data_IF_046148263809
#
_entry.id   IF_046148263809
#
_cell.length_a   1.000
_cell.length_b   1.000
_cell.length_c   1.000
_cell.angle_alpha   90.00
_cell.angle_beta   90.00
_cell.angle_gamma   90.00
#
_symmetry.space_group_name_H-M   'P 1'
#
loop_
_entity.id
_entity.type
_entity.pdbx_description
1 polymer ?
#
# COMPACT_ATOMS: atom_id res chain seq x y z
N UNK A 1 29.20 -1.49 23.12
CA UNK A 1 28.69 -1.80 21.87
C UNK A 1 27.83 -1.09 20.96
N UNK A 2 28.15 -1.67 20.22
CA UNK A 2 27.68 -0.99 18.67
C UNK A 2 26.16 -1.16 18.70
N UNK A 3 25.18 -0.48 18.41
CA UNK A 3 23.79 -0.39 18.57
C UNK A 3 23.22 -1.21 17.14
N UNK A 4 22.87 -2.61 17.29
CA UNK A 4 22.41 -3.39 16.53
C UNK A 4 21.75 -2.28 15.58
N UNK A 5 22.00 -2.34 14.08
CA UNK A 5 21.21 -1.53 12.98
C UNK A 5 20.29 -1.90 12.93
N UNK A 6 18.98 -1.68 13.01
CA UNK A 6 17.83 -1.81 12.68
C UNK A 6 17.33 -2.21 11.41
N UNK A 7 17.32 -3.30 11.02
CA UNK A 7 17.26 -4.12 9.58
C UNK A 7 15.78 -3.69 9.60
N UNK A 8 15.78 -2.41 9.05
CA UNK A 8 14.12 -2.23 7.74
C UNK A 8 14.28 -3.37 7.11
N UNK A 9 13.14 -3.95 7.22
CA UNK A 9 12.68 -3.90 6.41
C UNK A 9 12.01 -3.55 4.85
N UNK A 10 12.71 -3.19 4.18
CA UNK A 10 12.43 -2.97 3.05
C UNK A 10 11.66 -3.74 2.16
N UNK A 11 10.34 -3.59 1.80
CA UNK A 11 9.37 -4.60 1.08
C UNK A 11 10.04 -4.55 -0.42
N UNK A 12 10.58 -4.23 -1.13
CA UNK A 12 11.43 -4.18 -2.30
C UNK A 12 12.34 -3.07 -2.54
N UNK A 13 13.53 -3.40 -2.76
CA UNK A 13 14.42 -2.72 -3.54
C UNK A 13 14.97 -3.00 -4.22
N UNK A 14 14.48 -2.84 -6.38
CA UNK A 14 15.14 -3.68 -7.71
C UNK A 14 15.94 -2.43 -7.91
N UNK A 15 16.69 -1.66 -7.40
CA UNK A 15 18.21 -1.42 -8.17
C UNK A 15 19.04 -0.78 -7.01
N UNK A 16 20.28 -0.95 -6.58
CA UNK A 16 21.50 0.00 -5.88
C UNK A 16 22.68 -0.02 -6.36
N UNK A 17 22.80 1.43 -6.73
CA UNK A 17 24.08 2.02 -7.35
C UNK A 17 25.04 1.54 -6.28
N UNK A 18 26.66 1.62 -5.97
CA UNK A 18 27.51 1.49 -5.04
C UNK A 18 28.19 2.79 -5.21
N UNK A 19 28.03 3.69 -5.87
CA UNK A 19 28.26 5.07 -6.14
C UNK A 19 27.74 6.45 -5.83
N UNK A 20 26.57 6.14 -5.52
CA UNK A 20 26.24 6.96 -4.75
C UNK A 20 26.51 6.88 -2.91
N UNK A 21 25.42 8.08 -2.33
CA UNK A 21 25.61 8.28 -1.12
C UNK A 21 24.60 6.74 -0.83
N UNK A 22 25.25 5.88 0.27
CA UNK A 22 25.11 4.39 0.51
C UNK A 22 23.74 3.83 0.24
N UNK A 23 22.68 4.20 -0.06
CA UNK A 23 21.47 3.69 -0.63
C UNK A 23 20.46 4.83 -1.78
N UNK A 24 20.57 4.31 -3.02
CA UNK A 24 20.13 5.28 -3.91
C UNK A 24 18.95 4.14 -4.55
N UNK A 25 17.35 4.30 -3.67
CA UNK A 25 16.24 3.47 -4.28
C UNK A 25 16.20 4.39 -5.52
N UNK A 26 15.46 3.72 -6.55
CA UNK A 26 15.06 5.08 -7.95
C UNK A 26 13.24 4.35 -7.73
N UNK A 27 13.07 3.30 -6.96
CA UNK A 27 11.31 2.45 -7.32
C UNK A 27 11.35 1.99 -6.03
N UNK A 28 10.26 2.17 -5.24
CA UNK A 28 10.23 1.74 -3.83
C UNK A 28 8.63 1.32 -3.72
N UNK A 29 7.98 0.29 -3.22
CA UNK A 29 6.65 0.16 -2.35
C UNK A 29 6.37 -0.07 -1.35
N UNK A 30 5.58 0.74 -1.05
CA UNK A 30 5.05 0.39 0.69
C UNK A 30 3.72 -0.22 0.56
N UNK A 31 3.24 -1.79 1.21
CA UNK A 31 2.67 -2.31 1.19
C UNK A 31 1.92 -2.27 2.66
N UNK A 32 0.09 -1.86 2.86
CA UNK A 32 -0.28 -1.89 4.21
C UNK A 32 -1.30 -2.91 3.51
N UNK A 33 -2.00 -3.66 5.14
CA UNK A 33 -3.06 -4.10 5.12
C UNK A 33 -4.27 -3.48 6.30
N UNK A 34 -5.70 -3.18 5.10
CA UNK A 34 -6.46 -2.98 6.14
C UNK A 34 -7.49 -4.37 6.81
N UNK A 35 -7.66 -4.69 7.80
CA UNK A 35 -8.49 -5.63 8.30
C UNK A 35 -10.07 -5.34 8.55
N UNK A 36 -10.74 -5.13 7.75
CA UNK A 36 -11.93 -4.20 7.84
C UNK A 36 -12.89 -5.03 8.89
N UNK A 37 -12.78 -5.66 9.60
CA UNK A 37 -13.16 -6.53 10.48
C UNK A 37 -12.62 -5.65 12.20
N UNK A 38 -11.70 -5.27 11.89
CA UNK A 38 -11.26 -4.37 13.03
C UNK A 38 -11.85 -2.57 13.16
N UNK A 39 -12.57 -2.26 12.11
CA UNK A 39 -12.93 -0.94 11.59
C UNK A 39 -12.14 0.71 12.09
N UNK A 40 -10.93 -0.22 12.50
CA UNK A 40 -10.28 1.78 12.90
C UNK A 40 -8.96 1.58 11.64
N UNK A 41 -8.48 0.95 11.35
CA UNK A 41 -7.19 0.81 10.39
C UNK A 41 -6.81 2.02 9.21
N UNK A 42 -7.79 2.02 8.62
CA UNK A 42 -7.64 2.69 7.49
C UNK A 42 -6.98 4.18 7.34
N UNK A 43 -7.59 4.71 8.38
CA UNK A 43 -6.85 6.51 8.33
C UNK A 43 -5.55 6.17 8.99
N UNK A 44 -5.22 5.29 9.79
CA UNK A 44 -3.91 4.91 10.19
C UNK A 44 -2.84 4.62 8.97
N UNK A 45 -3.33 3.88 8.37
CA UNK A 45 -2.70 3.69 7.19
C UNK A 45 -2.79 4.35 5.87
N UNK A 46 -3.23 5.10 5.51
CA UNK A 46 -3.44 6.66 5.04
C UNK A 46 -2.44 6.99 5.63
N UNK A 47 -2.28 7.46 6.86
CA UNK A 47 -0.89 8.31 7.65
C UNK A 47 0.05 7.78 7.05
N UNK A 48 0.08 6.07 7.38
CA UNK A 48 1.58 5.62 6.98
C UNK A 48 2.66 5.66 5.75
N UNK A 49 1.14 5.93 4.56
CA UNK A 49 1.87 5.74 3.36
C UNK A 49 2.57 6.99 3.08
N UNK A 50 1.19 8.00 3.36
CA UNK A 50 1.69 9.29 3.27
C UNK A 50 2.99 9.38 3.76
N UNK A 51 3.61 9.37 4.99
CA UNK A 51 4.13 9.64 5.70
C UNK A 51 5.77 8.67 4.89
N UNK A 52 5.62 7.72 4.43
CA UNK A 52 6.24 6.92 3.27
C UNK A 52 6.92 7.38 2.55
N UNK A 53 5.85 8.22 1.23
CA UNK A 53 5.99 9.09 0.07
C UNK A 53 6.83 10.15 0.46
N UNK A 54 6.11 10.58 1.59
CA UNK A 54 7.50 11.86 1.87
C UNK A 54 8.51 11.53 2.39
N UNK A 55 8.89 11.09 3.00
CA UNK A 55 10.09 10.31 3.55
C UNK A 55 11.12 10.19 1.85
N UNK A 56 10.89 8.98 1.27
CA UNK A 56 11.44 8.51 0.05
C UNK A 56 11.52 9.54 -0.99
N UNK A 57 11.02 10.79 -0.94
CA UNK A 57 10.50 11.53 -1.77
C UNK A 57 11.92 13.02 -1.24
N UNK A 58 11.67 13.05 0.08
CA UNK A 58 13.02 13.74 0.77
C UNK A 58 14.65 13.11 0.61
N UNK A 59 14.41 11.76 0.60
CA UNK A 59 15.59 11.37 0.91
C UNK A 59 16.21 11.35 -0.70
N UNK A 60 15.25 11.05 -1.92
CA UNK A 60 15.66 11.07 -3.24
C UNK A 60 14.39 11.64 -4.13
N UNK A 61 14.42 13.05 -4.51
CA UNK A 61 12.92 13.75 -5.22
C UNK A 61 12.12 13.11 -6.70
N UNK A 62 13.60 12.28 -7.31
CA UNK A 62 13.08 11.60 -8.48
C UNK A 62 12.69 10.16 -8.22
N UNK A 63 12.94 9.72 -7.33
CA UNK A 63 12.45 8.28 -6.82
C UNK A 63 10.93 8.11 -6.97
N UNK A 64 10.51 7.25 -7.93
CA UNK A 64 9.38 6.22 -8.39
C UNK A 64 8.96 5.86 -6.83
N UNK A 65 7.61 6.45 -6.30
CA UNK A 65 7.07 5.33 -5.37
C UNK A 65 5.61 5.35 -5.15
N UNK A 66 5.35 3.75 -5.22
CA UNK A 66 3.89 3.06 -5.03
C UNK A 66 3.57 3.09 -3.78
N UNK A 67 2.26 2.91 -3.71
CA UNK A 67 1.57 1.95 -2.64
C UNK A 67 0.70 1.05 -2.72
N UNK A 68 0.54 0.13 -2.07
CA UNK A 68 -0.20 -1.07 -2.09
C UNK A 68 -1.25 -1.13 -1.34
N UNK A 69 -2.54 -1.13 -1.10
CA UNK A 69 -3.60 -1.82 0.37
C UNK A 69 -4.32 -2.99 -0.28
N UNK A 70 -3.74 -3.99 0.74
CA UNK A 70 -4.79 -4.99 0.51
C UNK A 70 -6.26 -4.58 2.11
N UNK A 71 -7.33 -5.18 1.26
CA UNK A 71 -8.29 -5.13 2.13
C UNK A 71 -9.54 -6.11 2.33
N UNK A 72 -8.81 -6.72 3.00
CA UNK A 72 -9.97 -7.71 3.67
C UNK A 72 -11.08 -7.71 4.03
N UNK A 73 -12.26 -8.31 3.12
CA UNK A 73 -13.49 -8.34 3.19
C UNK A 73 -14.68 -9.28 3.82
N UNK A 74 -13.58 -10.29 4.59
CA UNK A 74 -14.70 -11.33 5.51
C UNK A 74 -14.84 -11.07 7.06
N UNK A 75 -15.74 -11.14 6.94
CA UNK A 75 -16.60 -11.04 8.51
C UNK A 75 -16.16 -12.25 9.34
N UNK A 76 -16.20 -12.84 8.91
CA UNK A 76 -15.65 -14.61 9.71
C UNK A 76 -14.16 -14.22 10.25
N UNK A 77 -13.36 -13.31 9.53
CA UNK A 77 -11.34 -13.23 10.32
C UNK A 77 -11.37 -13.70 11.54
N UNK A 78 -11.24 -14.30 11.86
CA UNK A 78 -10.13 -15.06 12.78
C UNK A 78 -8.96 -14.69 13.10
N UNK A 79 -8.69 -14.13 13.81
CA UNK A 79 -7.26 -13.46 14.24
C UNK A 79 -6.00 -14.88 14.85
N UNK A 80 -5.50 -15.23 13.82
CA UNK A 80 -4.34 -16.17 14.17
C UNK A 80 -3.50 -16.08 15.74
N UNK A 81 -3.39 -14.69 16.00
CA UNK A 81 -2.82 -14.82 17.38
C UNK A 81 -3.61 -14.94 18.14
N UNK A 82 -3.29 -15.94 19.17
CA UNK A 82 -3.87 -16.58 20.48
C UNK A 82 -4.27 -15.61 21.46
N UNK A 83 -3.70 -14.33 21.92
CA UNK A 83 -4.26 -13.34 22.89
C UNK A 83 -5.60 -12.55 21.95
N UNK A 84 -5.82 -12.42 20.75
CA UNK A 84 -7.16 -12.00 20.47
C UNK A 84 -7.77 -12.61 19.67
N UNK A 85 -7.52 -13.90 19.57
CA UNK A 85 -8.76 -14.94 19.04
C UNK A 85 -10.12 -15.42 20.34
N UNK A 86 -11.30 -15.03 19.48
CA UNK A 86 -12.54 -14.95 20.65
C UNK A 86 -13.08 -14.02 21.45
N UNK A 87 -12.34 -12.53 20.88
CA UNK A 87 -12.43 -11.27 21.24
C UNK A 87 -13.79 -11.26 20.54
N UNK A 88 -15.29 -10.90 20.99
CA UNK A 88 -15.95 -10.53 20.23
C UNK A 88 -16.49 -9.40 20.04
N UNK A 89 -16.76 -8.86 18.58
CA UNK A 89 -16.06 -7.60 17.51
C UNK A 89 -17.44 -7.09 17.23
N UNK A 90 -17.87 -5.73 17.09
CA UNK A 90 -19.03 -5.05 16.79
C UNK A 90 -19.15 -5.62 15.49
N UNK A 91 -20.25 -6.06 15.24
CA UNK A 91 -20.89 -6.21 13.90
C UNK A 91 -20.42 -4.97 12.84
N UNK A 92 -20.15 -4.87 12.34
CA UNK A 92 -20.13 -3.96 10.91
C UNK A 92 -20.58 -4.25 9.85
N UNK A 93 -21.61 -2.64 9.28
CA UNK A 93 -22.16 -3.12 7.59
C UNK A 93 -20.10 -3.29 6.96
N UNK A 94 -20.15 -4.51 6.57
CA UNK A 94 -18.52 -5.04 5.91
C UNK A 94 -18.62 -4.27 4.84
N UNK A 95 -19.81 -4.76 3.37
CA UNK A 95 -19.57 -3.85 2.27
C UNK A 95 -19.53 -2.31 2.45
N UNK A 96 -19.80 -1.92 3.51
CA UNK A 96 -20.03 -0.46 3.83
C UNK A 96 -18.17 -0.09 3.85
N UNK A 97 -18.05 -0.79 4.91
CA UNK A 97 -16.77 -0.15 5.21
C UNK A 97 -15.48 -0.72 3.98
N UNK A 98 -15.92 -1.45 3.72
CA UNK A 98 -15.14 -2.14 2.24
C UNK A 98 -15.24 -0.87 1.01
N UNK A 99 -16.34 -0.70 0.70
CA UNK A 99 -16.31 0.57 -0.28
C UNK A 99 -15.53 1.78 0.64
N UNK A 100 -15.76 2.48 1.17
CA UNK A 100 -15.56 3.55 1.76
C UNK A 100 -13.89 3.58 2.13
N UNK A 101 -13.40 2.23 2.55
CA UNK A 101 -11.79 1.57 2.65
C UNK A 101 -11.53 2.18 1.30
N UNK A 102 -11.81 1.03 -0.19
CA UNK A 102 -11.44 1.73 -1.17
C UNK A 102 -11.14 3.21 -1.92
N UNK A 103 -12.43 3.51 -1.75
CA UNK A 103 -12.98 5.22 -2.22
C UNK A 103 -11.69 5.86 -1.08
N UNK A 104 -11.40 5.81 -0.24
CA UNK A 104 -10.14 6.47 0.32
C UNK A 104 -8.94 6.49 -0.06
N UNK A 105 -8.70 4.98 -0.24
CA UNK A 105 -7.33 4.85 -0.94
C UNK A 105 -7.21 5.54 -2.66
N UNK A 106 -8.52 5.09 -3.69
CA UNK A 106 -8.53 5.02 -4.35
C UNK A 106 -8.26 7.25 -5.17
N UNK A 107 -8.69 7.71 -3.47
CA UNK A 107 -8.64 9.31 -3.90
C UNK A 107 -7.71 9.56 -3.45
N UNK A 108 -6.70 9.08 -3.49
CA UNK A 108 -5.38 9.64 -2.73
C UNK A 108 -4.59 10.24 -4.43
N UNK A 109 -3.94 11.74 -3.81
CA UNK A 109 -3.79 12.25 -5.14
C UNK A 109 -2.42 11.97 -5.79
N UNK A 110 -2.45 11.42 -7.34
CA UNK A 110 -1.04 10.75 -7.14
C UNK A 110 -0.22 11.75 -7.99
N UNK A 111 1.35 11.73 -7.70
CA UNK A 111 2.56 11.96 -7.94
C UNK A 111 2.84 12.07 -9.65
N UNK A 112 2.80 13.43 -10.18
CA UNK A 112 3.15 12.86 -11.50
C UNK A 112 4.56 13.70 -12.21
N UNK A 113 4.98 14.65 -11.37
CA UNK A 113 6.30 15.23 -11.44
C UNK A 113 7.59 15.38 -9.96
N UNK A 114 8.62 15.22 -10.39
CA UNK A 114 9.39 15.79 -8.72
C UNK A 114 8.87 16.86 -8.22
N UNK A 115 8.39 17.62 -8.80
CA UNK A 115 8.04 19.58 -8.42
C UNK A 115 7.00 19.19 -7.90
N UNK A 116 5.68 17.88 -7.62
CA UNK A 116 4.47 18.17 -7.00
C UNK A 116 4.99 17.76 -5.36
N UNK A 117 4.04 17.79 -4.88
CA UNK A 117 3.98 17.40 -3.35
C UNK A 117 4.94 16.03 -2.92
N UNK A 118 5.37 16.10 -2.27
CA UNK A 118 6.63 14.58 -1.55
C UNK A 118 5.99 13.55 -1.40
N UNK A 119 4.20 14.15 -0.44
CA UNK A 119 3.68 13.34 0.19
C UNK A 119 2.50 12.24 -0.65
N UNK A 120 2.61 12.35 -2.05
CA UNK A 120 1.77 11.99 -2.95
C UNK A 120 2.58 10.72 -3.69
N UNK A 121 1.75 9.53 -3.46
CA UNK A 121 2.18 8.43 -4.20
C UNK A 121 2.95 8.84 -5.83
N UNK A 122 3.47 7.89 -6.61
CA UNK A 122 3.65 8.14 -8.21
C UNK A 122 2.14 7.07 -8.74
N UNK A 123 2.22 5.77 -7.89
CA UNK A 123 0.75 4.90 -8.25
C UNK A 123 0.39 4.05 -6.62
N UNK A 124 -1.19 4.31 -6.75
CA UNK A 124 -2.00 3.53 -5.99
C UNK A 124 -2.33 2.27 -6.10
N UNK A 125 -2.22 0.96 -5.57
CA UNK A 125 -3.20 -0.23 -5.66
C UNK A 125 -4.20 -0.20 -4.42
N UNK A 126 -5.51 -0.43 -4.89
CA UNK A 126 -6.30 -1.24 -4.13
C UNK A 126 -7.09 -2.82 -3.70
N UNK A 127 -6.50 -3.83 -3.30
CA UNK A 127 -6.30 -4.85 -3.86
C UNK A 127 -7.07 -5.62 -2.33
N UNK A 128 -8.61 -6.18 -3.23
CA UNK A 128 -9.88 -6.78 -1.84
C UNK A 128 -9.90 -7.94 -1.95
N UNK A 129 -9.36 -8.89 -0.64
CA UNK A 129 -9.42 -9.99 -0.72
C UNK A 129 -10.36 -10.83 -0.08
N UNK A 130 -10.71 -12.08 0.18
CA UNK A 130 -11.44 -12.77 1.14
C UNK A 130 -10.96 -13.64 1.77
N UNK A 131 -10.78 -13.51 3.28
CA UNK A 131 -10.12 -13.98 3.70
C UNK A 131 -10.31 -14.03 5.20
N UNK A 132 -10.68 -15.25 5.56
CA UNK A 132 -10.98 -16.03 6.74
C UNK A 132 -9.76 -16.28 8.30
N UNK A 133 -8.99 -15.73 8.16
CA UNK A 133 -7.47 -16.62 8.64
C UNK A 133 -7.61 -17.90 8.77
N UNK A 134 -8.20 -18.86 8.04
CA UNK A 134 -8.11 -20.17 8.44
C UNK A 134 -7.38 -20.71 6.93
N UNK A 135 -8.28 -20.36 5.54
CA UNK A 135 -8.59 -20.87 4.52
C UNK A 135 -7.49 -20.09 3.67
N UNK A 136 -6.77 -20.50 2.26
CA UNK A 136 -6.20 -19.48 1.33
C UNK A 136 -6.95 -18.29 1.35
N UNK A 137 -6.16 -17.08 0.79
CA UNK A 137 -7.38 -15.89 0.57
C UNK A 137 -7.71 -15.74 -0.86
N UNK A 138 -8.52 -15.23 -1.11
CA UNK A 138 -9.23 -15.33 -2.67
C UNK A 138 -9.45 -13.83 -2.96
N UNK A 139 -9.13 -13.89 -4.35
CA UNK A 139 -9.12 -11.99 -4.95
C UNK A 139 -10.83 -11.89 -4.90
N UNK A 140 -10.68 -10.65 -4.73
CA UNK A 140 -12.23 -10.11 -5.30
C UNK A 140 -12.28 -9.49 -6.33
N UNK A 141 -13.11 -9.39 -7.55
CA UNK A 141 -13.34 -9.04 -8.64
C UNK A 141 -14.40 -7.88 -8.69
N UNK A 142 -15.05 -8.37 -8.24
CA UNK A 142 -16.55 -7.75 -8.01
C UNK A 142 -16.88 -6.32 -7.62
N UNK A 143 -18.26 -6.13 -7.05
CA UNK A 143 -18.90 -4.68 -6.40
C UNK A 143 -18.05 -4.59 -5.16
N UNK A 144 -17.47 -3.33 -4.76
CA UNK A 144 -16.42 -3.10 -3.81
C UNK A 144 -14.68 -2.80 -3.85
N UNK A 145 -14.33 -3.87 -5.04
CA UNK A 145 -13.15 -4.06 -5.45
C UNK A 145 -12.98 -2.64 -6.58
N UNK A 146 -11.87 -1.94 -6.41
CA UNK A 146 -11.29 -1.31 -7.91
C UNK A 146 -11.54 -2.28 -9.05
N UNK A 147 -12.40 -1.62 -10.32
CA UNK A 147 -12.19 -2.36 -11.67
C UNK A 147 -11.59 -1.60 -12.60
N UNK A 148 -11.14 -2.10 -13.83
CA UNK A 148 -10.07 -1.69 -14.45
C UNK A 148 -10.00 -0.24 -14.94
N UNK A 149 -11.23 0.03 -14.89
CA UNK A 149 -11.12 1.77 -15.08
C UNK A 149 -10.15 2.49 -13.81
N UNK A 150 -10.52 2.09 -12.64
CA UNK A 150 -9.86 2.89 -11.94
C UNK A 150 -8.65 3.18 -11.79
N UNK A 151 -8.42 3.99 -11.54
CA UNK A 151 -6.58 4.60 -11.65
C UNK A 151 -5.48 3.36 -10.10
N UNK A 152 -6.85 2.62 -9.19
CA UNK A 152 -6.48 1.97 -8.38
C UNK A 152 -6.26 0.69 -8.62
N UNK A 153 -6.59 0.35 -9.52
CA UNK A 153 -6.91 -1.19 -10.58
C UNK A 153 -5.22 -1.85 -10.36
N UNK A 154 -4.98 -3.27 -10.21
CA UNK A 154 -3.42 -3.87 -9.69
C UNK A 154 -2.74 -3.70 -10.83
N UNK A 155 -3.79 -3.55 -12.10
CA UNK A 155 -2.41 -3.28 -13.68
C UNK A 155 -2.21 -2.35 -13.77
N UNK A 156 -3.11 -1.32 -13.42
CA UNK A 156 -2.57 0.32 -14.05
C UNK A 156 -1.75 0.90 -12.99
N UNK A 157 -1.66 0.58 -11.37
CA UNK A 157 -0.73 0.71 -11.04
C UNK A 157 0.48 0.21 -10.94
N UNK A 158 0.77 -1.55 -12.26
CA UNK A 158 1.76 -1.43 -12.40
C UNK A 158 2.09 -0.78 -13.60
N UNK A 159 1.83 -0.43 -14.53
CA UNK A 159 1.93 0.07 -15.55
C UNK A 159 2.79 1.58 -15.56
N UNK A 160 2.19 2.11 -14.73
CA UNK A 160 1.99 3.40 -13.95
C UNK A 160 3.12 3.49 -13.37
N UNK A 161 3.84 2.72 -12.76
CA UNK A 161 4.62 2.39 -12.01
C UNK A 161 6.28 2.38 -13.30
N UNK A 162 5.68 1.31 -14.02
CA UNK A 162 7.44 1.04 -15.41
C UNK A 162 7.08 2.02 -15.89
N UNK A 163 5.97 3.02 -16.47
CA UNK A 163 6.15 4.34 -17.27
C UNK A 163 7.17 5.25 -16.40
N UNK A 164 6.27 5.53 -15.41
CA UNK A 164 7.12 6.90 -14.44
C UNK A 164 8.80 6.07 -14.30
N UNK A 165 9.50 4.77 -13.96
CA UNK A 165 10.77 4.34 -14.08
C UNK A 165 11.43 4.71 -14.83
N UNK A 166 10.74 4.21 -16.37
CA UNK A 166 11.39 4.01 -17.60
C UNK A 166 11.56 5.98 -17.67
N UNK A 167 10.77 6.82 -17.67
CA UNK A 167 10.36 7.83 -18.14
C UNK A 167 12.26 8.80 -17.44
N UNK A 168 11.64 8.09 -16.02
CA UNK A 168 12.79 9.00 -15.28
C UNK A 168 14.61 8.40 -15.18
N UNK A 169 14.42 7.30 -15.60
CA UNK A 169 15.94 6.47 -15.41
C UNK A 169 16.09 5.50 -16.78
N UNK A 170 15.57 5.75 -17.18
CA UNK A 170 15.72 4.57 -18.73
C UNK A 170 15.96 5.00 -20.04
N UNK A 171 16.12 6.22 -20.14
CA UNK A 171 16.39 7.66 -20.76
C UNK A 171 17.97 7.62 -20.84
#
# INVERSE_FOLDING_TARGET
>A
MPTKVAIRNIDLVLHEKLALPRISVQLAVEHKTVMTAHGKARLNRYGDIIAYCNHMHNHRRDCVVGATVVVNTSEAYENPDAFARGIERPKYKMDKVVRDTVKIFENIPLRESPDDPNESPEAMAVIVVNYDGLNPATLVTGEGSPDASSPAHYDNFIARLAAKYEYRFCR
#
